data_IF_646606571858
#
_entry.id   IF_646606571858
#
_cell.length_a   1.000
_cell.length_b   1.000
_cell.length_c   1.000
_cell.angle_alpha   90.00
_cell.angle_beta   90.00
_cell.angle_gamma   90.00
#
_symmetry.space_group_name_H-M   'P 1'
#
loop_
_entity.id
_entity.type
_entity.pdbx_description
1 polymer ?
#
# COMPACT_ATOMS: atom_id res chain seq x y z
N UNK A 1 -22.30 -15.55 -36.02
CA UNK A 1 -21.86 -14.53 -34.94
C UNK A 1 -23.13 -15.38 -34.03
N UNK A 2 -22.75 -15.85 -32.84
CA UNK A 2 -24.05 -15.70 -32.25
C UNK A 2 -23.93 -15.11 -30.54
N UNK A 3 -25.54 -13.89 -30.23
CA UNK A 3 -24.94 -12.71 -29.80
C UNK A 3 -26.19 -13.24 -28.22
N UNK A 4 -26.02 -13.34 -26.78
CA UNK A 4 -26.97 -13.46 -25.83
C UNK A 4 -26.73 -12.01 -25.40
N UNK A 5 -27.53 -11.29 -24.42
CA UNK A 5 -27.47 -10.59 -23.47
C UNK A 5 -26.84 -11.40 -22.14
N UNK A 6 -25.25 -10.63 -22.09
CA UNK A 6 -24.81 -10.93 -20.69
C UNK A 6 -25.15 -11.08 -19.31
N UNK A 7 -25.46 -12.03 -18.86
CA UNK A 7 -25.78 -12.54 -17.82
C UNK A 7 -25.23 -13.44 -17.14
N UNK A 8 -25.32 -13.87 -15.92
CA UNK A 8 -24.05 -14.95 -14.81
C UNK A 8 -24.07 -16.02 -15.88
N UNK A 9 -25.40 -16.62 -16.54
CA UNK A 9 -25.27 -18.42 -16.85
C UNK A 9 -25.43 -18.14 -18.32
N UNK A 10 -25.27 -17.15 -19.29
CA UNK A 10 -25.17 -17.22 -20.39
C UNK A 10 -24.10 -18.48 -20.95
N UNK A 11 -24.10 -18.78 -21.59
CA UNK A 11 -23.63 -20.06 -22.70
C UNK A 11 -23.33 -21.30 -21.78
N UNK A 12 -23.54 -21.69 -20.67
CA UNK A 12 -24.05 -22.73 -20.13
C UNK A 12 -24.73 -23.69 -21.19
N UNK A 13 -23.43 -24.71 -21.08
CA UNK A 13 -24.25 -26.01 -22.04
C UNK A 13 -23.46 -25.63 -23.48
N UNK A 14 -22.78 -25.10 -23.74
CA UNK A 14 -22.35 -24.54 -25.08
C UNK A 14 -20.75 -25.10 -25.15
N UNK A 15 -20.49 -25.25 -26.17
CA UNK A 15 -19.26 -25.53 -26.81
C UNK A 15 -18.48 -23.98 -27.52
N UNK A 16 -18.07 -23.22 -27.00
CA UNK A 16 -17.41 -21.74 -27.82
C UNK A 16 -16.05 -22.22 -27.75
N UNK A 17 -15.78 -21.65 -29.74
CA UNK A 17 -14.33 -21.86 -30.38
C UNK A 17 -13.85 -19.86 -29.87
N UNK A 18 -14.31 -19.10 -29.71
CA UNK A 18 -14.55 -17.91 -29.35
C UNK A 18 -14.82 -16.84 -28.46
N UNK A 19 -15.19 -16.48 -27.64
CA UNK A 19 -15.91 -15.77 -26.70
C UNK A 19 -14.87 -14.15 -26.70
N UNK A 20 -15.78 -13.32 -26.97
CA UNK A 20 -15.56 -11.89 -26.79
C UNK A 20 -16.33 -10.80 -25.81
N UNK A 21 -15.63 -10.56 -24.88
CA UNK A 21 -16.33 -9.55 -23.61
C UNK A 21 -15.58 -8.58 -24.38
N UNK A 22 -16.67 -7.32 -24.18
CA UNK A 22 -16.43 -6.32 -24.06
C UNK A 22 -16.88 -5.17 -22.97
N UNK A 23 -16.26 -4.46 -22.36
CA UNK A 23 -16.87 -3.80 -21.27
C UNK A 23 -16.89 -4.95 -19.77
N UNK A 24 -16.05 -5.53 -19.67
CA UNK A 24 -16.12 -6.81 -18.86
C UNK A 24 -16.20 -6.01 -17.02
N UNK A 25 -15.34 -4.47 -17.24
CA UNK A 25 -15.25 -4.22 -15.95
C UNK A 25 -16.58 -3.19 -15.65
N UNK A 26 -18.04 -2.97 -16.04
CA UNK A 26 -18.89 -2.59 -16.04
C UNK A 26 -20.29 -3.47 -15.61
N UNK A 27 -19.60 -4.54 -15.14
CA UNK A 27 -21.11 -5.43 -15.01
C UNK A 27 -21.51 -4.65 -13.36
N UNK A 28 -22.55 -4.16 -13.36
CA UNK A 28 -23.39 -3.75 -11.97
C UNK A 28 -23.82 -5.07 -11.18
N UNK A 29 -24.24 -4.71 -10.52
CA UNK A 29 -25.66 -5.79 -9.61
C UNK A 29 -26.45 -5.86 -10.47
N UNK A 30 -27.24 -7.17 -9.94
CA UNK A 30 -27.03 -8.22 -9.24
C UNK A 30 -25.52 -9.15 -10.62
N UNK A 31 -25.61 -8.85 -11.56
CA UNK A 31 -24.61 -9.55 -12.25
C UNK A 31 -23.15 -9.22 -11.93
N UNK A 32 -22.36 -10.46 -12.35
CA UNK A 32 -21.17 -10.29 -11.96
C UNK A 32 -20.39 -11.46 -12.85
N UNK A 33 -18.98 -10.51 -13.72
CA UNK A 33 -17.63 -11.05 -14.86
C UNK A 33 -17.68 -12.24 -13.87
N UNK A 34 -17.47 -12.12 -12.63
CA UNK A 34 -16.65 -13.53 -12.05
C UNK A 34 -17.63 -14.99 -12.12
N UNK A 35 -18.91 -14.48 -11.97
CA UNK A 35 -19.92 -16.02 -11.83
C UNK A 35 -19.56 -16.16 -12.98
N UNK A 36 -20.00 -15.15 -13.80
CA UNK A 36 -19.75 -15.40 -15.59
C UNK A 36 -19.07 -15.86 -16.12
N UNK A 37 -17.46 -15.48 -15.98
CA UNK A 37 -16.37 -16.36 -15.96
C UNK A 37 -16.28 -17.30 -15.53
N UNK A 38 -16.90 -18.44 -14.33
CA UNK A 38 -16.80 -19.48 -14.18
C UNK A 38 -17.65 -20.71 -14.74
N UNK A 39 -18.84 -19.93 -15.37
CA UNK A 39 -20.13 -20.82 -16.24
C UNK A 39 -18.91 -20.62 -17.65
N UNK A 40 -18.56 -19.36 -18.57
CA UNK A 40 -18.40 -19.71 -19.38
C UNK A 40 -16.68 -19.85 -19.85
N UNK A 41 -16.22 -20.01 -19.30
CA UNK A 41 -14.95 -20.49 -18.89
C UNK A 41 -14.77 -22.00 -19.20
N UNK A 42 -15.64 -22.76 -19.48
CA UNK A 42 -16.00 -24.46 -18.88
C UNK A 42 -16.57 -24.71 -20.38
N UNK A 43 -17.40 -23.60 -20.99
CA UNK A 43 -17.86 -23.61 -22.07
C UNK A 43 -16.44 -23.44 -23.38
N UNK A 44 -15.54 -23.03 -22.61
CA UNK A 44 -14.21 -23.06 -24.12
C UNK A 44 -13.02 -23.94 -23.57
N UNK A 45 -13.60 -24.85 -22.59
CA UNK A 45 -12.60 -26.51 -22.56
C UNK A 45 -13.55 -27.78 -22.39
N UNK A 46 -12.91 -28.59 -22.54
CA UNK A 46 -13.16 -29.84 -22.63
C UNK A 46 -12.61 -31.26 -21.86
N UNK A 47 -12.79 -31.08 -20.41
CA UNK A 47 -11.82 -31.95 -19.43
C UNK A 47 -10.25 -31.03 -19.07
N UNK A 48 -9.22 -31.21 -19.41
CA UNK A 48 -7.72 -30.68 -19.64
C UNK A 48 -7.63 -29.85 -21.01
N UNK A 49 -8.16 -30.19 -21.57
CA UNK A 49 -8.23 -29.64 -23.57
C UNK A 49 -8.88 -28.12 -23.41
N UNK A 50 -7.78 -27.15 -23.94
CA UNK A 50 -8.75 -26.12 -24.32
C UNK A 50 -9.19 -25.74 -25.97
N UNK A 51 -10.22 -25.85 -26.17
CA UNK A 51 -10.64 -25.70 -27.20
C UNK A 51 -11.66 -24.41 -27.82
N UNK A 52 -11.25 -23.57 -27.04
CA UNK A 52 -11.80 -22.00 -27.39
C UNK A 52 -11.03 -21.07 -26.66
N UNK A 53 -11.10 -19.64 -26.96
CA UNK A 53 -10.50 -18.64 -26.18
C UNK A 53 -11.21 -17.30 -26.18
N UNK A 54 -10.64 -16.92 -24.96
CA UNK A 54 -11.62 -15.44 -25.03
C UNK A 54 -10.84 -14.05 -24.89
N UNK A 55 -11.27 -13.29 -25.46
CA UNK A 55 -10.65 -12.00 -25.68
C UNK A 55 -11.70 -10.90 -24.84
N UNK A 56 -11.18 -10.64 -23.47
CA UNK A 56 -12.10 -9.78 -22.45
C UNK A 56 -11.15 -8.33 -22.43
N UNK A 57 -12.15 -7.47 -23.23
CA UNK A 57 -11.92 -5.88 -23.25
C UNK A 57 -12.59 -5.36 -22.22
N UNK A 58 -11.91 -4.18 -21.53
CA UNK A 58 -12.53 -3.05 -21.03
C UNK A 58 -11.78 -2.05 -20.76
N UNK A 59 -12.34 -1.12 -20.72
CA UNK A 59 -12.37 0.41 -19.49
C UNK A 59 -12.66 0.11 -18.16
N UNK A 60 -12.22 0.12 -17.21
CA UNK A 60 -12.49 -0.05 -15.72
C UNK A 60 -13.41 1.04 -15.11
N UNK A 61 -14.85 0.86 -14.87
CA UNK A 61 -15.57 1.51 -14.20
C UNK A 61 -14.67 2.15 -12.51
N UNK A 62 -15.19 2.79 -11.62
CA UNK A 62 -14.94 2.55 -10.19
C UNK A 62 -15.09 1.51 -9.75
N UNK A 63 -14.23 1.17 -8.82
CA UNK A 63 -14.23 -0.24 -8.04
C UNK A 63 -15.85 -0.67 -7.18
N UNK A 64 -16.59 -0.25 -6.75
CA UNK A 64 -17.69 -0.21 -6.48
C UNK A 64 -18.81 -0.30 -7.50
N UNK A 65 -18.73 0.23 -9.02
CA UNK A 65 -19.54 -0.25 -9.94
C UNK A 65 -18.96 -1.35 -10.84
N UNK A 66 -18.33 -2.44 -10.24
CA UNK A 66 -17.88 -3.54 -10.94
C UNK A 66 -16.38 -3.33 -11.19
N UNK A 67 -16.06 -2.50 -11.07
CA UNK A 67 -14.37 -2.32 -11.35
C UNK A 67 -13.50 -3.73 -10.31
N UNK A 68 -13.80 -3.49 -9.19
CA UNK A 68 -13.09 -4.35 -8.31
C UNK A 68 -13.60 -5.98 -8.70
N UNK A 69 -14.27 -6.29 -9.10
CA UNK A 69 -14.19 -7.86 -9.87
C UNK A 69 -13.53 -7.88 -10.48
N UNK A 70 -13.25 -7.13 -11.66
CA UNK A 70 -12.45 -7.27 -12.94
C UNK A 70 -11.64 -7.04 -12.63
N UNK A 71 -11.00 -5.95 -11.62
CA UNK A 71 -9.53 -6.12 -10.48
C UNK A 71 -8.96 -7.39 -10.66
N UNK A 72 -9.85 -8.17 -9.85
CA UNK A 72 -9.28 -9.42 -9.20
C UNK A 72 -9.14 -10.69 -10.13
N UNK A 73 -10.57 -10.34 -11.31
CA UNK A 73 -9.85 -11.01 -12.47
C UNK A 73 -8.54 -11.08 -13.19
N UNK A 74 -8.43 -9.96 -13.33
CA UNK A 74 -7.08 -9.14 -14.12
C UNK A 74 -6.11 -9.85 -13.15
N UNK A 75 -5.89 -9.78 -11.39
CA UNK A 75 -4.69 -10.30 -10.77
C UNK A 75 -4.70 -11.60 -10.60
N UNK A 76 -5.97 -11.85 -10.73
CA UNK A 76 -6.33 -13.54 -11.07
C UNK A 76 -5.61 -14.79 -12.32
N UNK A 77 -5.49 -13.42 -13.23
CA UNK A 77 -4.71 -13.69 -14.59
C UNK A 77 -3.58 -13.43 -14.46
N UNK A 78 -2.45 -13.15 -14.04
CA UNK A 78 -1.24 -13.02 -13.44
C UNK A 78 -0.26 -14.15 -13.81
N UNK A 79 0.22 -14.17 -15.31
CA UNK A 79 1.05 -14.92 -15.64
C UNK A 79 2.00 -15.65 -14.83
N UNK A 80 2.47 -14.72 -14.10
CA UNK A 80 3.88 -15.28 -13.13
C UNK A 80 3.36 -16.31 -11.91
N UNK A 81 2.12 -16.37 -11.53
CA UNK A 81 0.86 -17.05 -10.59
C UNK A 81 0.56 -18.36 -11.34
N UNK A 82 1.01 -19.30 -11.52
CA UNK A 82 0.44 -20.53 -12.35
C UNK A 82 0.44 -21.60 -11.12
N UNK A 83 -0.62 -22.11 -11.36
CA UNK A 83 -0.74 -23.59 -10.54
C UNK A 83 0.24 -24.40 -11.11
N UNK A 84 0.14 -25.90 -10.55
CA UNK A 84 1.09 -27.11 -10.96
C UNK A 84 0.82 -27.70 -12.26
N UNK A 85 -0.25 -27.20 -12.68
CA UNK A 85 -1.03 -27.58 -14.25
C UNK A 85 -0.73 -26.74 -15.13
N UNK A 86 0.05 -25.55 -14.50
CA UNK A 86 0.36 -24.45 -15.85
C UNK A 86 -0.35 -23.17 -15.82
N UNK A 87 -1.30 -23.45 -15.81
CA UNK A 87 -2.75 -22.34 -15.51
C UNK A 87 -2.52 -21.06 -14.56
N UNK A 88 -3.23 -20.10 -14.93
CA UNK A 88 -3.39 -19.05 -13.86
C UNK A 88 -4.32 -19.22 -12.97
N UNK A 89 -5.28 -18.43 -11.71
CA UNK A 89 -6.35 -18.98 -11.66
C UNK A 89 -7.66 -18.69 -11.97
N UNK A 90 -7.32 -17.47 -13.04
CA UNK A 90 -8.65 -17.62 -13.98
C UNK A 90 -8.83 -18.08 -14.88
N UNK A 91 -7.41 -18.70 -15.29
CA UNK A 91 -7.05 -19.28 -17.21
C UNK A 91 -7.07 -18.66 -17.60
N UNK A 92 -6.92 -16.99 -17.98
CA UNK A 92 -6.86 -15.94 -18.80
C UNK A 92 -5.65 -15.25 -18.22
N UNK A 93 -4.92 -14.60 -19.47
CA UNK A 93 -3.64 -13.96 -19.44
C UNK A 93 -4.02 -12.29 -19.38
N UNK A 94 -3.36 -11.66 -18.21
CA UNK A 94 -3.48 -10.12 -18.55
C UNK A 94 -2.88 -9.75 -18.87
N UNK A 95 -3.45 -8.43 -19.48
CA UNK A 95 -2.64 -8.09 -20.57
C UNK A 95 -3.46 -6.34 -20.38
N UNK A 96 -2.02 -5.55 -20.14
CA UNK A 96 -2.42 -3.78 -19.91
C UNK A 96 -1.52 -3.47 -21.42
N UNK A 97 -3.01 -2.39 -21.83
CA UNK A 97 -1.94 -1.73 -23.03
C UNK A 97 -2.21 -0.59 -22.59
N UNK A 98 -1.76 0.50 -22.25
CA UNK A 98 -1.44 2.29 -22.22
C UNK A 98 -2.15 2.62 -23.46
N UNK A 99 -3.19 3.45 -23.28
CA UNK A 99 -3.87 4.25 -23.99
C UNK A 99 -2.84 4.97 -24.86
N UNK A 100 -1.56 5.35 -24.61
CA UNK A 100 -0.81 6.11 -25.81
C UNK A 100 -0.63 5.16 -27.35
N UNK A 101 -0.72 3.72 -27.11
CA UNK A 101 -0.76 2.98 -27.99
C UNK A 101 -1.75 2.97 -28.69
N UNK A 102 -2.78 3.67 -28.52
CA UNK A 102 -4.03 3.57 -29.46
C UNK A 102 -4.73 4.56 -29.33
N UNK A 103 -4.55 5.16 -28.85
CA UNK A 103 -5.33 6.39 -29.14
C UNK A 103 -5.55 7.31 -30.20
N UNK A 104 -6.79 7.55 -30.89
CA UNK A 104 -7.49 8.07 -31.77
C UNK A 104 -7.14 9.33 -32.14
N UNK A 105 -6.90 9.64 -33.62
CA UNK A 105 -6.41 11.19 -33.75
C UNK A 105 -4.36 10.81 -33.53
N UNK A 106 -4.36 10.05 -32.80
CA UNK A 106 -2.64 10.12 -32.65
C UNK A 106 -2.21 9.16 -33.35
N UNK A 107 -2.86 8.33 -34.34
CA UNK A 107 -2.07 7.15 -35.07
C UNK A 107 -1.62 7.37 -36.51
N UNK A 108 -0.51 7.51 -37.32
CA UNK A 108 -0.13 7.60 -38.53
C UNK A 108 -0.72 7.10 -39.52
N UNK A 109 -0.48 7.00 -40.77
CA UNK A 109 -1.11 6.47 -41.98
C UNK A 109 -0.31 4.95 -41.74
N UNK A 110 0.51 4.81 -41.42
CA UNK A 110 1.25 3.80 -41.02
C UNK A 110 0.47 2.86 -39.82
N UNK A 111 -0.21 2.99 -38.87
CA UNK A 111 -0.73 2.89 -38.01
C UNK A 111 0.00 2.42 -36.55
N UNK A 112 1.17 3.62 -36.67
CA UNK A 112 1.96 3.91 -35.59
C UNK A 112 1.64 4.65 -34.71
N UNK A 113 1.76 4.38 -33.46
CA UNK A 113 1.05 5.87 -32.73
C UNK A 113 2.10 6.85 -32.61
N UNK A 114 1.50 7.97 -32.42
CA UNK A 114 2.44 9.57 -32.26
C UNK A 114 2.75 9.57 -31.35
N UNK A 115 3.75 9.10 -30.56
CA UNK A 115 3.77 9.44 -29.00
C UNK A 115 4.27 11.05 -28.37
N UNK A 116 5.57 10.99 -29.18
CA UNK A 116 6.14 12.47 -28.87
C UNK A 116 5.87 13.39 -29.76
N UNK A 117 5.92 14.62 -30.05
CA UNK A 117 5.32 15.83 -30.62
C UNK A 117 6.16 15.65 -32.26
N UNK A 118 6.04 15.73 -33.41
CA UNK A 118 6.94 15.31 -34.24
C UNK A 118 7.39 16.72 -34.54
N UNK A 119 8.72 16.33 -34.79
CA UNK A 119 9.49 17.72 -35.69
C UNK A 119 8.69 18.11 -37.00
N UNK A 120 8.26 17.22 -37.60
CA UNK A 120 7.33 17.55 -38.73
C UNK A 120 6.56 16.87 -38.64
N UNK A 121 5.01 17.31 -38.97
CA UNK A 121 4.16 17.28 -39.17
C UNK A 121 3.48 15.98 -39.58
N UNK A 122 2.81 14.63 -39.26
CA UNK A 122 2.15 13.39 -40.08
C UNK A 122 1.28 13.72 -40.10
N UNK A 123 0.71 12.41 -41.96
CA UNK A 123 -0.38 12.36 -41.71
C UNK A 123 -0.98 11.24 -41.03
N UNK A 124 -2.48 11.51 -40.72
CA UNK A 124 -2.88 10.41 -39.96
C UNK A 124 -3.54 9.29 -41.12
N UNK A 125 -4.48 8.21 -40.41
CA UNK A 125 -5.16 7.54 -42.11
C UNK A 125 -6.32 8.21 -42.90
N UNK A 126 -6.74 9.83 -41.98
CA UNK A 126 -8.18 10.24 -42.89
C UNK A 126 -7.03 11.51 -43.50
N UNK A 127 -6.17 11.70 -43.74
CA UNK A 127 -5.71 13.03 -44.16
C UNK A 127 -5.51 13.77 -42.82
N UNK A 128 -6.21 13.90 -41.69
CA UNK A 128 -5.49 14.69 -40.84
C UNK A 128 -3.80 14.64 -40.59
N UNK A 129 -3.63 16.29 -39.95
CA UNK A 129 -2.53 16.69 -39.65
C UNK A 129 -2.25 15.93 -38.47
N UNK A 130 -1.02 15.24 -37.70
CA UNK A 130 -0.65 15.20 -36.34
C UNK A 130 0.25 16.16 -36.25
N UNK A 131 0.07 17.13 -35.54
CA UNK A 131 1.48 18.32 -35.03
C UNK A 131 1.61 18.16 -33.53
N UNK A 132 0.73 17.58 -32.86
CA UNK A 132 1.28 17.67 -31.44
C UNK A 132 1.08 15.44 -30.68
N UNK A 133 1.81 14.89 -30.00
CA UNK A 133 2.34 13.87 -29.48
C UNK A 133 1.06 13.25 -28.26
N UNK A 134 0.61 12.07 -28.69
CA UNK A 134 0.11 11.83 -27.74
C UNK A 134 0.15 11.65 -26.05
N UNK A 135 0.96 11.74 -25.68
CA UNK A 135 1.93 11.82 -23.82
C UNK A 135 1.54 13.88 -23.92
N UNK A 136 1.89 14.38 -24.63
CA UNK A 136 2.12 15.58 -25.00
C UNK A 136 0.19 16.35 -24.21
N UNK A 137 -0.13 15.79 -25.24
CA UNK A 137 -1.75 15.77 -25.42
C UNK A 137 -2.46 15.21 -24.48
N UNK A 138 -2.41 14.09 -23.50
CA UNK A 138 -2.77 13.88 -22.64
C UNK A 138 -2.09 14.59 -21.31
N UNK A 139 -0.78 14.77 -21.31
CA UNK A 139 -0.54 15.27 -19.83
C UNK A 139 -0.96 17.23 -20.11
N UNK A 140 -1.60 17.58 -21.26
CA UNK A 140 -2.12 18.97 -21.24
C UNK A 140 -3.48 18.57 -20.81
N UNK A 141 -4.18 17.87 -20.83
CA UNK A 141 -5.92 17.11 -20.03
C UNK A 141 -5.59 17.00 -18.63
N UNK A 142 -4.81 16.41 -18.28
CA UNK A 142 -4.24 16.20 -16.59
C UNK A 142 -4.11 17.21 -16.10
N UNK A 143 -3.39 18.58 -16.61
CA UNK A 143 -3.21 19.41 -16.48
C UNK A 143 -4.13 20.39 -16.69
N UNK A 144 -5.21 20.35 -17.25
CA UNK A 144 -6.15 21.16 -17.21
C UNK A 144 -7.30 20.82 -16.27
N UNK A 145 -7.23 19.54 -15.60
CA UNK A 145 -8.26 18.85 -15.04
C UNK A 145 -7.44 18.43 -12.78
N UNK A 146 -6.88 19.79 -12.68
CA UNK A 146 -5.91 19.72 -11.94
C UNK A 146 -7.14 20.01 -10.78
N UNK A 147 -7.64 20.92 -10.74
CA UNK A 147 -8.63 21.84 -10.05
C UNK A 147 -9.85 21.04 -10.06
N UNK A 148 -10.22 19.80 -10.74
CA UNK A 148 -10.74 18.92 -11.00
C UNK A 148 -10.78 17.31 -10.21
N UNK A 149 -10.34 16.61 -9.61
CA UNK A 149 -9.94 15.87 -9.01
C UNK A 149 -11.20 14.03 -9.25
N UNK A 150 -11.79 15.13 -9.51
CA UNK A 150 -13.14 13.90 -9.76
C UNK A 150 -13.22 13.63 -11.53
N UNK A 151 -12.93 14.80 -12.03
CA UNK A 151 -12.86 14.73 -13.44
C UNK A 151 -11.53 13.98 -13.76
N UNK A 152 -10.23 14.60 -13.13
CA UNK A 152 -9.20 13.81 -13.40
C UNK A 152 -9.06 12.88 -12.97
N UNK A 153 -9.44 12.03 -11.81
CA UNK A 153 -9.70 10.17 -11.81
C UNK A 153 -10.01 9.82 -12.76
N UNK A 154 -11.84 9.91 -13.09
CA UNK A 154 -11.88 9.81 -14.18
C UNK A 154 -11.28 9.33 -15.68
N UNK A 155 -10.94 10.62 -15.85
CA UNK A 155 -9.69 10.70 -16.98
C UNK A 155 -8.80 9.45 -16.77
N UNK A 156 -8.36 9.64 -15.72
CA UNK A 156 -7.30 8.43 -15.55
C UNK A 156 -7.50 6.96 -15.96
N UNK A 157 -8.85 6.96 -15.43
CA UNK A 157 -9.46 5.44 -15.41
C UNK A 157 -10.04 5.23 -17.11
N UNK A 158 -10.30 6.29 -18.02
CA UNK A 158 -10.59 6.44 -19.16
C UNK A 158 -9.74 6.10 -20.10
N UNK A 159 -8.14 7.03 -19.81
CA UNK A 159 -7.57 7.12 -20.45
C UNK A 159 -5.70 6.25 -19.80
N UNK A 160 -6.07 5.14 -19.06
CA UNK A 160 -5.31 4.65 -18.55
C UNK A 160 -3.61 4.70 -18.89
N UNK A 161 -2.59 5.32 -18.39
CA UNK A 161 -1.24 4.90 -18.91
C UNK A 161 -0.51 3.59 -17.99
N UNK A 162 -1.05 3.59 -16.53
CA UNK A 162 -0.21 2.51 -15.84
C UNK A 162 -2.04 1.95 -15.40
N UNK A 163 -1.56 0.34 -14.84
CA UNK A 163 -2.65 -0.24 -14.28
C UNK A 163 -3.02 0.14 -13.07
N UNK A 164 -2.28 1.27 -12.16
CA UNK A 164 -2.73 1.78 -11.03
C UNK A 164 -4.07 2.80 -12.15
N UNK A 165 -3.76 3.62 -12.60
CA UNK A 165 -4.84 4.70 -13.39
C UNK A 165 -5.92 3.91 -13.99
N UNK A 166 -5.78 2.53 -14.55
CA UNK A 166 -7.24 1.77 -14.86
C UNK A 166 -7.65 1.56 -13.61
N UNK A 167 -6.78 1.34 -12.44
CA UNK A 167 -8.00 0.82 -11.21
C UNK A 167 -7.43 1.61 -10.22
N UNK A 168 -7.99 3.02 -10.27
CA UNK A 168 -8.19 4.09 -9.55
C UNK A 168 -9.69 3.84 -8.85
N UNK A 169 -10.06 4.38 -7.48
CA UNK A 169 -11.16 4.66 -7.09
C UNK A 169 -12.18 5.65 -6.88
N UNK A 170 -13.29 5.85 -6.97
CA UNK A 170 -14.18 7.39 -6.65
C UNK A 170 -13.58 7.69 -5.40
N UNK A 171 -14.01 9.82 -5.37
CA UNK A 171 -13.27 9.83 -4.14
C UNK A 171 -14.13 10.07 -3.01
N UNK A 172 -15.69 9.45 -3.16
CA UNK A 172 -16.69 9.41 -1.95
C UNK A 172 -16.83 9.01 -1.08
N UNK A 173 -15.71 7.85 -0.42
CA UNK A 173 -16.03 7.42 1.08
C UNK A 173 -14.60 7.01 1.72
N UNK A 174 -13.88 7.94 0.76
CA UNK A 174 -12.37 7.71 1.83
C UNK A 174 -12.58 8.98 3.03
N UNK A 175 -11.67 8.38 4.39
CA UNK A 175 -11.72 9.48 5.66
C UNK A 175 -10.34 10.27 5.24
N UNK A 176 -9.07 10.53 4.32
CA UNK A 176 -8.44 11.09 3.88
C UNK A 176 -8.38 11.20 2.51
N UNK A 177 -7.52 12.70 2.23
CA UNK A 177 -7.24 13.11 0.97
C UNK A 177 -6.96 12.60 -0.07
N UNK A 178 -7.89 11.62 -0.60
CA UNK A 178 -7.32 10.65 -2.22
C UNK A 178 -6.75 11.69 -3.28
N UNK A 179 -6.74 13.10 -2.88
CA UNK A 179 -5.66 13.72 -3.85
C UNK A 179 -4.45 14.01 -3.62
N UNK A 180 -3.93 14.07 -3.01
CA UNK A 180 -2.66 13.77 -2.47
C UNK A 180 -1.93 12.67 -2.08
N UNK A 181 -2.78 11.91 -2.14
CA UNK A 181 -2.61 10.42 -1.93
C UNK A 181 -2.46 9.71 -3.52
N UNK A 182 -3.35 9.87 -4.25
CA UNK A 182 -2.60 9.62 -5.95
C UNK A 182 -1.56 10.64 -6.30
N UNK A 183 -1.80 11.67 -6.50
CA UNK A 183 -0.36 12.19 -6.73
C UNK A 183 0.81 12.19 -6.16
N UNK A 184 1.19 11.20 -4.72
CA UNK A 184 2.30 10.73 -4.02
C UNK A 184 2.15 9.63 -5.16
N UNK A 185 1.56 8.55 -5.28
CA UNK A 185 1.52 7.15 -6.04
C UNK A 185 1.80 7.78 -7.23
N UNK A 186 1.40 8.78 -8.28
CA UNK A 186 2.09 8.81 -9.33
C UNK A 186 3.57 9.05 -9.67
N UNK A 187 3.58 10.33 -8.53
CA UNK A 187 5.02 10.69 -8.03
C UNK A 187 5.57 9.22 -8.16
N UNK A 188 5.59 8.56 -7.19
CA UNK A 188 6.01 7.22 -6.60
C UNK A 188 6.83 6.57 -7.87
N UNK A 189 5.66 6.36 -8.94
CA UNK A 189 5.63 5.59 -9.94
C UNK A 189 6.14 6.19 -11.27
N UNK A 190 6.52 7.26 -11.31
CA UNK A 190 7.59 7.77 -12.09
C UNK A 190 9.24 7.95 -11.34
N UNK A 191 9.34 7.58 -10.11
CA UNK A 191 10.05 7.80 -9.54
C UNK A 191 10.89 6.24 -9.61
N UNK A 192 10.10 4.96 -10.00
CA UNK A 192 9.93 3.94 -9.42
C UNK A 192 11.22 3.24 -10.62
N UNK A 193 11.50 4.17 -11.27
CA UNK A 193 12.80 4.00 -12.51
C UNK A 193 13.99 4.04 -11.59
N UNK A 194 14.13 4.68 -10.54
CA UNK A 194 14.97 5.27 -9.87
C UNK A 194 15.55 4.60 -8.26
N UNK A 195 15.18 3.81 -7.83
CA UNK A 195 15.64 2.99 -7.01
C UNK A 195 15.86 3.23 -5.31
N UNK A 196 14.47 4.32 -4.90
CA UNK A 196 14.68 4.90 -3.83
C UNK A 196 14.33 3.27 -2.48
N UNK A 197 13.63 2.63 -3.06
CA UNK A 197 13.15 1.78 -1.96
C UNK A 197 14.14 0.02 -2.09
N UNK A 198 14.61 0.04 -1.07
CA UNK A 198 15.60 -1.41 -1.16
C UNK A 198 15.32 -2.33 -0.12
N UNK A 199 14.58 -4.09 -1.11
CA UNK A 199 13.91 -4.85 -0.15
C UNK A 199 15.01 -5.53 0.63
N UNK A 200 14.97 -5.90 1.63
CA UNK A 200 16.23 -6.69 2.54
C UNK A 200 15.52 -7.70 3.74
N UNK A 201 16.85 -7.80 4.90
CA UNK A 201 16.30 -8.05 6.05
C UNK A 201 17.57 -8.05 6.64
N UNK A 202 17.15 -7.63 8.28
CA UNK A 202 17.78 -7.60 9.20
C UNK A 202 18.50 -9.35 9.99
N UNK A 203 20.03 -8.79 10.25
CA UNK A 203 20.45 -10.20 11.12
C UNK A 203 21.55 -10.03 12.29
N UNK A 204 21.09 -10.87 13.13
CA UNK A 204 21.99 -10.92 13.78
C UNK A 204 23.73 -10.97 13.56
N UNK A 205 24.60 -10.07 13.48
CA UNK A 205 26.43 -10.04 13.35
C UNK A 205 26.53 -11.50 13.96
N UNK A 206 27.09 -12.53 13.21
CA UNK A 206 27.46 -13.57 13.46
C UNK A 206 26.24 -14.85 13.66
N UNK A 207 25.30 -14.25 13.80
CA UNK A 207 23.21 -14.98 14.27
C UNK A 207 23.79 -14.82 16.07
N UNK A 208 24.36 -14.16 16.31
CA UNK A 208 24.68 -13.88 17.89
C UNK A 208 23.66 -12.95 18.24
N UNK A 209 22.46 -13.76 18.83
CA UNK A 209 21.62 -12.69 19.27
C UNK A 209 21.92 -11.56 20.60
N UNK A 210 21.46 -10.13 20.30
CA UNK A 210 21.26 -9.34 21.14
C UNK A 210 23.09 -8.43 20.84
N UNK A 211 23.68 -8.86 19.70
CA UNK A 211 25.09 -8.35 19.47
C UNK A 211 24.36 -7.15 18.41
N UNK A 212 25.36 -7.00 17.46
CA UNK A 212 25.23 -6.00 16.64
C UNK A 212 24.14 -7.01 15.40
N UNK A 213 23.39 -5.69 15.22
CA UNK A 213 22.39 -6.12 13.66
C UNK A 213 22.94 -5.36 12.06
N UNK A 214 22.89 -6.49 11.69
CA UNK A 214 23.16 -5.78 9.94
C UNK A 214 22.14 -5.52 8.67
N UNK A 215 21.71 -4.72 8.12
CA UNK A 215 20.69 -4.65 7.08
C UNK A 215 21.84 -5.91 5.92
N UNK A 216 20.29 -6.27 5.40
CA UNK A 216 21.49 -6.81 4.00
C UNK A 216 20.40 -6.71 2.94
N UNK A 217 20.45 -6.22 1.83
CA UNK A 217 19.42 -6.09 0.52
C UNK A 217 19.75 -8.06 0.28
N UNK A 218 18.03 -8.25 -0.09
CA UNK A 218 17.95 -9.43 -0.37
C UNK A 218 16.62 -9.58 -1.02
N UNK A 219 16.35 -10.11 -2.08
CA UNK A 219 15.05 -9.66 -2.85
C UNK A 219 13.72 -10.98 -2.11
N UNK A 220 14.21 -11.70 -1.02
CA UNK A 220 13.61 -12.80 -0.52
C UNK A 220 13.22 -11.63 1.02
N UNK A 221 13.75 -10.72 1.13
CA UNK A 221 13.24 -9.83 2.36
C UNK A 221 11.63 -9.52 3.20
N UNK A 222 11.87 -9.11 4.45
CA UNK A 222 10.32 -8.94 4.01
C UNK A 222 10.25 -7.55 4.59
N UNK A 223 11.66 -6.94 4.89
CA UNK A 223 11.40 -4.67 4.82
C UNK A 223 11.30 -4.70 3.39
N UNK A 224 11.08 -3.21 3.33
CA UNK A 224 11.25 -2.09 2.60
C UNK A 224 12.25 -1.42 3.43
N UNK A 225 13.11 -0.76 2.98
CA UNK A 225 14.21 0.60 3.79
C UNK A 225 14.00 1.71 2.23
N UNK A 226 13.74 3.17 2.72
CA UNK A 226 14.14 3.86 2.06
C UNK A 226 14.66 4.91 2.70
N UNK A 227 15.98 4.81 3.96
CA UNK A 227 16.35 5.20 4.33
C UNK A 227 17.37 4.28 5.44
N UNK A 228 18.59 4.03 5.07
CA UNK A 228 19.89 3.74 6.29
C UNK A 228 20.34 4.69 7.30
N UNK A 229 20.52 4.72 8.54
CA UNK A 229 20.91 6.15 8.93
C UNK A 229 22.44 5.19 8.52
N UNK A 230 23.42 7.00 9.29
CA UNK A 230 24.47 7.00 8.80
C UNK A 230 25.56 5.77 10.16
N UNK A 231 26.43 5.02 9.99
CA UNK A 231 26.97 3.82 10.91
C UNK A 231 27.11 4.37 12.61
N UNK A 232 27.28 5.44 12.76
CA UNK A 232 27.16 6.33 13.79
C UNK A 232 25.74 5.91 15.01
N UNK A 233 24.66 6.15 14.35
CA UNK A 233 23.50 6.13 14.60
C UNK A 233 22.89 4.46 14.86
N UNK A 234 23.47 3.42 13.37
CA UNK A 234 23.25 2.36 13.88
C UNK A 234 23.62 1.94 14.91
N UNK A 235 22.44 0.75 15.37
CA UNK A 235 23.04 -0.39 16.82
C UNK A 235 22.85 0.51 17.93
N UNK A 236 22.82 2.01 18.02
CA UNK A 236 22.68 3.25 19.11
C UNK A 236 22.00 2.69 20.62
N UNK A 237 22.24 1.83 21.30
CA UNK A 237 21.32 0.99 22.35
C UNK A 237 22.25 1.06 23.51
N UNK A 238 21.67 1.79 24.64
CA UNK A 238 21.94 2.01 25.97
C UNK A 238 21.56 1.31 27.14
N UNK A 239 23.02 0.73 27.50
CA UNK A 239 22.49 0.17 28.74
C UNK A 239 22.69 0.65 29.92
N UNK A 240 21.91 0.31 30.87
CA UNK A 240 21.63 0.99 32.19
C UNK A 240 20.81 -0.39 33.33
N UNK A 241 21.43 -0.72 33.93
CA UNK A 241 21.33 -1.52 35.07
C UNK A 241 20.80 -2.69 34.02
N UNK A 242 21.09 -3.05 33.59
CA UNK A 242 21.05 -4.98 32.51
C UNK A 242 19.80 -4.43 31.28
N UNK A 243 19.10 -3.42 31.59
CA UNK A 243 18.10 -2.72 30.55
C UNK A 243 18.59 -1.92 29.31
N UNK A 244 18.04 -2.35 28.48
CA UNK A 244 18.46 -1.19 27.01
C UNK A 244 17.82 -0.31 26.90
N UNK A 245 17.61 0.63 26.53
CA UNK A 245 17.13 2.18 26.13
C UNK A 245 17.64 2.34 24.72
N UNK A 246 16.66 3.21 23.98
CA UNK A 246 17.00 3.19 22.60
C UNK A 246 17.53 4.65 22.38
N UNK A 247 18.64 4.71 21.70
CA UNK A 247 19.99 6.05 21.91
C UNK A 247 18.93 6.97 20.85
N UNK A 248 18.34 6.96 19.84
CA UNK A 248 17.64 7.85 18.78
C UNK A 248 16.23 7.80 18.72
N UNK A 249 15.59 7.91 20.71
CA UNK A 249 14.41 8.61 20.61
C UNK A 249 13.82 9.81 19.82
N UNK A 250 15.36 10.30 19.95
CA UNK A 250 14.88 12.15 19.48
C UNK A 250 14.69 12.32 17.61
N UNK A 251 15.17 11.11 16.81
CA UNK A 251 15.61 11.06 15.45
C UNK A 251 13.63 10.51 15.25
N UNK A 252 13.13 9.68 15.60
CA UNK A 252 12.08 8.71 15.41
C UNK A 252 11.53 7.73 16.36
N UNK A 253 10.66 7.42 15.65
CA UNK A 253 9.78 5.81 16.42
C UNK A 253 9.24 5.20 15.06
N UNK A 254 8.59 3.67 16.27
CA UNK A 254 8.01 2.97 15.21
C UNK A 254 6.55 2.63 15.66
N UNK A 255 6.06 2.08 14.79
CA UNK A 255 4.71 1.76 14.80
C UNK A 255 4.12 -0.10 14.42
N UNK A 256 3.14 -0.44 15.43
CA UNK A 256 3.55 -2.31 14.78
C UNK A 256 2.26 -2.32 15.43
N UNK A 257 1.05 -3.03 14.61
CA UNK A 257 -0.01 -3.80 14.69
C UNK A 257 0.90 -5.52 14.64
N UNK A 258 0.50 -6.05 16.13
CA UNK A 258 1.38 -7.65 16.14
C UNK A 258 -0.32 -8.44 15.78
N UNK A 259 0.16 -9.46 15.53
CA UNK A 259 -0.30 -10.98 16.04
C UNK A 259 0.19 -11.82 16.97
N UNK A 260 -0.53 -12.87 17.83
CA UNK A 260 -0.48 -13.49 18.68
C UNK A 260 -0.37 -15.00 17.72
N UNK A 261 -1.25 -15.43 16.85
CA UNK A 261 -1.28 -16.65 16.52
C UNK A 261 -0.93 -17.37 15.40
N UNK A 262 0.49 -18.38 15.46
CA UNK A 262 1.53 -18.61 14.56
C UNK A 262 0.52 -19.59 13.44
N UNK A 263 -0.31 -19.56 13.47
CA UNK A 263 -1.48 -20.77 12.50
C UNK A 263 -2.92 -19.78 12.23
N UNK A 264 -3.58 -19.54 10.89
CA UNK A 264 -4.99 -19.91 10.82
C UNK A 264 -5.17 -21.11 10.19
N UNK A 265 -6.15 -21.81 9.66
CA UNK A 265 -6.65 -23.06 9.19
C UNK A 265 -6.55 -22.62 7.82
N UNK A 266 -7.16 -21.20 7.71
CA UNK A 266 -7.19 -21.00 5.82
C UNK A 266 -6.17 -19.82 5.37
N UNK A 267 -5.11 -19.47 5.80
CA UNK A 267 -4.68 -18.21 5.82
C UNK A 267 -4.35 -16.77 5.54
N UNK A 268 -5.88 -16.56 5.98
CA UNK A 268 -6.59 -15.77 5.86
C UNK A 268 -5.86 -14.77 7.53
N UNK A 269 -5.69 -14.66 8.13
CA UNK A 269 -5.12 -13.95 9.42
C UNK A 269 -4.83 -12.60 8.76
N UNK A 270 -5.23 -11.89 9.81
CA UNK A 270 -4.40 -10.80 9.67
C UNK A 270 -2.63 -10.52 9.39
N UNK A 271 -2.20 -9.77 8.62
CA UNK A 271 -0.49 -9.71 8.95
C UNK A 271 0.02 -9.10 10.16
N UNK A 272 1.69 -8.93 10.41
CA UNK A 272 2.30 -8.54 11.13
C UNK A 272 2.58 -7.01 10.60
N UNK A 273 2.40 -6.07 11.09
CA UNK A 273 2.77 -4.68 10.38
C UNK A 273 3.46 -4.06 11.45
N UNK A 274 4.91 -3.22 10.85
CA UNK A 274 5.40 -2.47 12.01
C UNK A 274 6.02 -1.60 10.41
N UNK A 275 5.63 -0.15 10.91
CA UNK A 275 6.42 1.19 10.39
C UNK A 275 7.66 1.85 11.03
N UNK A 276 8.41 2.35 10.33
CA UNK A 276 9.10 3.32 10.69
C UNK A 276 8.87 4.82 10.22
N UNK A 277 9.43 5.67 11.32
CA UNK A 277 9.00 7.47 10.89
C UNK A 277 9.76 7.86 11.69
N UNK A 278 10.76 9.18 10.57
CA UNK A 278 11.01 10.21 11.40
C UNK A 278 10.78 10.90 11.65
N UNK A 279 11.29 11.94 12.60
CA UNK A 279 10.28 13.27 13.21
C UNK A 279 11.88 14.07 13.07
N UNK A 280 11.24 15.74 12.97
CA UNK A 280 12.54 16.32 12.86
C UNK A 280 13.50 16.41 13.79
N UNK A 281 14.54 16.84 13.52
CA UNK A 281 16.03 16.59 14.36
C UNK A 281 16.97 17.50 13.83
N UNK A 282 18.20 17.06 14.72
CA UNK A 282 19.39 17.74 13.80
C UNK A 282 20.36 16.71 13.60
N UNK A 283 19.81 15.80 13.60
CA UNK A 283 20.87 14.59 13.51
C UNK A 283 20.77 14.42 11.89
N UNK A 284 21.49 13.78 10.90
CA UNK A 284 21.91 13.28 9.56
C UNK A 284 20.67 12.35 9.09
N UNK A 285 19.51 12.77 9.38
CA UNK A 285 18.43 11.92 9.34
C UNK A 285 17.00 12.53 8.72
N UNK A 286 16.85 12.39 7.49
CA UNK A 286 15.20 12.73 6.81
C UNK A 286 13.90 13.27 7.51
N UNK A 287 13.68 14.17 7.59
CA UNK A 287 12.37 14.83 8.44
C UNK A 287 11.59 14.15 7.88
N UNK A 288 10.68 14.06 8.72
CA UNK A 288 8.97 13.54 8.76
C UNK A 288 9.25 12.38 7.84
N UNK A 289 9.91 10.98 7.62
CA UNK A 289 9.97 10.57 6.65
C UNK A 289 9.47 8.76 7.31
N UNK A 290 8.77 8.10 6.19
CA UNK A 290 8.60 7.03 6.55
C UNK A 290 9.87 5.86 5.86
N UNK A 291 10.28 5.45 6.89
CA UNK A 291 11.64 5.29 6.07
C UNK A 291 12.21 2.96 6.32
N UNK A 292 10.85 2.66 6.91
CA UNK A 292 10.71 1.10 6.97
C UNK A 292 9.41 0.89 6.65
N UNK A 293 8.80 0.26 5.50
CA UNK A 293 8.05 -0.69 6.13
C UNK A 293 8.31 -2.45 6.13
N UNK A 294 7.09 -2.81 7.11
CA UNK A 294 7.15 -4.75 7.07
C UNK A 294 5.67 -5.14 7.13
N UNK A 295 5.48 -5.49 5.87
CA UNK A 295 3.65 -5.87 6.32
C UNK A 295 3.84 -7.19 5.92
N UNK A 296 4.19 -8.59 6.81
CA UNK A 296 4.32 -9.92 6.49
C UNK A 296 3.62 -10.70 7.34
N UNK A 297 3.36 -12.20 7.06
CA UNK A 297 3.32 -13.04 7.91
C UNK A 297 4.04 -14.32 8.30
N UNK A 298 5.50 -14.19 9.21
CA UNK A 298 5.93 -15.26 9.26
C UNK A 298 5.47 -16.65 9.22
N UNK A 299 6.35 -17.83 9.35
CA UNK A 299 5.72 -18.98 9.52
C UNK A 299 5.20 -19.17 11.57
N UNK A 300 5.85 -18.30 12.09
CA UNK A 300 5.84 -18.28 13.86
C UNK A 300 5.84 -16.99 14.05
N UNK A 301 4.94 -16.33 14.81
CA UNK A 301 4.95 -15.37 15.71
C UNK A 301 6.40 -14.84 16.41
N UNK A 302 6.71 -15.78 16.61
CA UNK A 302 8.86 -15.41 17.17
C UNK A 302 9.08 -14.84 16.27
N UNK A 303 9.18 -15.21 14.97
CA UNK A 303 10.11 -14.89 13.72
C UNK A 303 9.97 -13.65 13.14
N UNK A 304 8.61 -12.62 13.83
CA UNK A 304 7.83 -11.94 13.54
C UNK A 304 8.58 -11.32 14.96
N UNK A 305 8.51 -11.40 15.66
CA UNK A 305 8.72 -10.39 17.54
C UNK A 305 10.50 -10.50 17.25
N UNK A 306 11.58 -11.44 16.66
CA UNK A 306 12.79 -11.18 16.27
C UNK A 306 13.36 -10.28 14.88
N UNK A 307 12.06 -10.45 14.26
CA UNK A 307 12.19 -9.48 12.95
C UNK A 307 12.20 -7.92 13.55
N UNK A 308 11.52 -7.63 14.70
CA UNK A 308 10.73 -6.20 14.70
C UNK A 308 11.79 -5.99 15.89
N UNK A 309 12.09 -6.78 16.44
CA UNK A 309 13.50 -6.49 17.51
C UNK A 309 14.72 -6.27 16.78
N UNK A 310 15.23 -7.31 15.70
CA UNK A 310 16.18 -6.27 15.38
C UNK A 310 16.11 -5.18 14.40
N UNK A 311 15.08 -4.71 13.83
CA UNK A 311 14.66 -3.31 13.41
C UNK A 311 15.14 -2.22 14.83
N UNK A 312 14.34 -2.15 15.74
CA UNK A 312 14.08 -1.45 16.61
C UNK A 312 15.67 -1.32 17.23
N UNK A 313 16.60 -2.36 17.18
CA UNK A 313 17.97 -2.59 18.07
C UNK A 313 18.87 -1.71 16.62
N UNK A 314 18.55 -1.98 15.57
CA UNK A 314 19.35 -1.41 14.27
C UNK A 314 19.31 0.13 14.31
N UNK A 315 17.95 0.79 14.60
CA UNK A 315 17.63 2.42 14.48
C UNK A 315 17.74 2.87 15.48
N UNK A 316 17.91 1.89 16.77
CA UNK A 316 17.90 2.48 18.16
C UNK A 316 16.74 3.42 18.56
N UNK A 317 15.78 3.14 18.05
CA UNK A 317 14.62 3.45 17.96
C UNK A 317 13.42 3.24 19.03
N UNK A 318 12.58 3.60 19.70
CA UNK A 318 11.25 2.70 20.35
C UNK A 318 10.14 2.87 19.18
N UNK A 319 9.01 1.89 20.05
CA UNK A 319 8.14 1.54 19.20
C UNK A 319 6.81 2.16 20.14
N UNK A 320 5.66 1.99 19.17
CA UNK A 320 4.69 2.12 19.75
C UNK A 320 3.72 0.91 19.32
N UNK A 321 3.36 -0.28 20.19
CA UNK A 321 2.68 -1.28 19.58
C UNK A 321 1.85 -1.23 20.30
N UNK A 322 0.50 -2.15 19.45
CA UNK A 322 -1.26 -2.34 20.21
C UNK A 322 -0.92 -3.20 21.62
N UNK A 323 -1.66 -3.13 22.77
CA UNK A 323 -1.44 -4.06 23.70
C UNK A 323 -2.50 -5.33 24.14
N UNK A 324 -3.64 -4.92 23.26
CA UNK A 324 -4.32 -6.32 22.91
C UNK A 324 -3.72 -7.79 22.71
N UNK A 325 -2.85 -7.56 22.03
CA UNK A 325 -2.00 -8.77 21.60
C UNK A 325 -0.39 -8.49 21.98
N UNK A 326 -0.11 -8.84 23.60
CA UNK A 326 0.54 -8.48 24.30
C UNK A 326 2.11 -9.48 23.88
N UNK A 327 2.75 -10.39 23.27
CA UNK A 327 3.28 -11.45 23.44
C UNK A 327 4.40 -10.43 22.83
N UNK A 328 4.51 -9.53 21.84
CA UNK A 328 5.66 -8.89 21.12
C UNK A 328 6.07 -8.33 22.01
N UNK A 329 5.17 -7.26 23.11
CA UNK A 329 5.43 -6.63 24.25
C UNK A 329 6.01 -7.25 25.32
N UNK A 330 6.39 -8.55 26.01
CA UNK A 330 6.30 -9.25 26.89
C UNK A 330 7.70 -9.84 25.64
N UNK A 331 7.92 -10.13 24.98
CA UNK A 331 8.89 -10.61 24.19
C UNK A 331 10.25 -9.74 24.03
N UNK A 332 9.68 -8.15 23.87
CA UNK A 332 10.77 -6.91 24.46
C UNK A 332 11.56 -7.16 25.69
N UNK A 333 10.32 -7.36 26.41
CA UNK A 333 10.30 -7.26 28.11
C UNK A 333 11.51 -8.17 28.75
N UNK A 334 11.43 -9.62 27.93
CA UNK A 334 12.22 -10.42 28.29
C UNK A 334 13.42 -10.28 27.39
N UNK A 335 13.70 -9.91 26.46
CA UNK A 335 14.62 -9.55 26.27
C UNK A 335 15.81 -8.24 26.65
N UNK A 336 14.80 -7.65 27.29
CA UNK A 336 15.42 -6.70 27.71
C UNK A 336 15.57 -5.08 27.29
N UNK A 337 14.23 -5.38 26.04
CA UNK A 337 14.21 -3.95 25.53
C UNK A 337 12.48 -3.31 26.14
N UNK A 338 12.36 -3.73 27.75
CA UNK A 338 11.36 -2.63 28.04
C UNK A 338 11.03 -1.53 27.54
N UNK A 339 11.92 -0.55 27.79
CA UNK A 339 12.02 0.64 27.78
C UNK A 339 12.06 1.33 26.14
N UNK A 340 12.24 0.46 25.04
CA UNK A 340 11.71 1.15 24.10
C UNK A 340 10.03 0.65 23.54
N UNK A 341 9.61 -0.29 24.78
CA UNK A 341 8.35 0.21 24.86
C UNK A 341 7.57 1.12 24.91
N UNK A 342 7.20 2.04 24.45
CA UNK A 342 6.37 3.21 24.56
C UNK A 342 5.18 3.13 25.06
N UNK A 343 4.93 3.90 26.56
CA UNK A 343 3.51 3.89 26.82
C UNK A 343 2.59 4.68 26.50
N UNK A 344 1.55 4.40 25.64
CA UNK A 344 0.46 5.00 25.09
C UNK A 344 0.37 6.97 25.66
N UNK A 345 0.59 7.59 25.06
CA UNK A 345 1.00 8.85 24.76
C UNK A 345 -0.02 9.97 25.30
N UNK A 346 -1.53 9.27 25.69
CA UNK A 346 -2.73 10.16 25.81
C UNK A 346 -2.97 9.90 27.82
N UNK A 347 -2.06 8.95 28.20
CA UNK A 347 -2.18 9.07 29.53
C UNK A 347 -0.94 9.44 30.18
N UNK A 348 -0.98 10.65 31.38
CA UNK A 348 0.27 10.29 32.44
C UNK A 348 0.61 8.83 32.50
N UNK A 349 1.84 9.13 33.31
CA UNK A 349 2.32 7.50 33.91
C UNK A 349 1.62 6.76 35.07
N UNK A 350 1.14 8.35 36.03
CA UNK A 350 0.52 7.86 37.38
C UNK A 350 -1.07 7.13 37.26
N UNK A 351 -1.10 7.11 35.87
CA UNK A 351 -2.54 7.01 35.73
C UNK A 351 -2.69 5.44 34.82
N UNK A 352 -1.94 5.40 34.37
CA UNK A 352 -1.86 4.21 33.76
C UNK A 352 -1.89 3.12 34.39
N UNK A 353 -2.37 1.62 34.20
CA UNK A 353 -2.68 0.43 34.31
C UNK A 353 -1.25 0.01 34.81
N UNK A 354 -1.48 -1.18 35.76
CA UNK A 354 -0.34 -2.24 36.34
C UNK A 354 0.03 -2.69 34.91
N UNK A 355 -0.29 -2.73 34.21
CA UNK A 355 0.09 -4.21 32.71
C UNK A 355 1.02 -2.78 32.11
N UNK A 356 -0.21 -1.61 32.04
CA UNK A 356 1.09 -0.58 31.02
C UNK A 356 1.89 -0.54 31.31
N UNK A 357 1.86 0.18 32.47
CA UNK A 357 3.38 0.32 33.22
C UNK A 357 4.39 -1.27 33.15
N UNK A 358 4.33 -2.10 33.26
CA UNK A 358 4.79 -3.45 33.12
C UNK A 358 4.95 -3.71 31.77
N UNK A 359 4.25 -3.53 30.73
CA UNK A 359 5.00 -3.84 29.35
C UNK A 359 4.70 -2.58 28.28
N UNK A 360 4.29 -1.97 28.33
CA UNK A 360 3.51 -0.55 27.98
C UNK A 360 2.94 -0.86 26.67
N UNK A 361 2.62 -0.22 25.18
CA UNK A 361 1.51 0.07 24.63
C UNK A 361 0.37 0.48 24.60
N UNK A 362 -0.50 0.78 23.91
CA UNK A 362 -1.62 1.22 23.41
C UNK A 362 -2.64 0.49 23.09
N UNK A 363 -3.83 0.79 23.56
CA UNK A 363 -4.65 -0.18 23.29
C UNK A 363 -6.19 0.07 22.20
N UNK A 364 -6.34 -0.91 21.22
CA UNK A 364 -7.02 -0.44 20.12
C UNK A 364 -8.40 -0.59 20.28
N UNK A 365 -9.02 -0.70 21.06
CA UNK A 365 -10.14 -0.60 21.07
C UNK A 365 -11.09 0.96 21.71
N UNK A 366 -10.95 1.77 22.47
CA UNK A 366 -11.16 2.80 22.68
C UNK A 366 -11.77 3.86 21.23
N UNK A 367 -13.04 4.34 21.90
CA UNK A 367 -13.47 4.88 19.99
C UNK A 367 -12.34 6.44 20.04
N UNK A 368 -12.15 6.92 21.05
CA UNK A 368 -10.91 8.48 21.19
C UNK A 368 -9.32 8.07 20.58
N UNK A 369 -9.01 6.89 20.83
CA UNK A 369 -8.06 6.14 19.82
C UNK A 369 -8.19 5.66 18.65
N UNK A 370 -9.13 5.52 18.14
CA UNK A 370 -9.31 5.18 16.91
C UNK A 370 -9.36 6.78 16.10
N UNK A 371 -10.35 7.53 16.70
CA UNK A 371 -10.28 8.59 15.89
C UNK A 371 -9.07 9.45 16.08
N UNK A 372 -8.04 9.47 17.28
CA UNK A 372 -6.72 10.11 17.07
C UNK A 372 -5.69 9.55 16.42
N UNK A 373 -5.81 8.29 16.36
CA UNK A 373 -5.08 7.34 14.78
C UNK A 373 -5.50 7.72 13.65
N UNK A 374 -7.22 8.17 13.14
CA UNK A 374 -7.43 8.26 12.27
C UNK A 374 -6.66 9.73 11.88
N UNK A 375 -6.86 11.09 12.83
CA UNK A 375 -6.36 12.49 12.46
C UNK A 375 -4.75 12.07 12.60
N UNK A 376 -3.99 11.01 13.04
CA UNK A 376 -2.88 11.76 12.85
C UNK A 376 -2.48 11.09 11.63
N UNK A 377 -3.12 10.28 10.92
CA UNK A 377 -2.63 9.71 9.38
C UNK A 377 -3.09 10.67 8.67
N UNK A 378 -4.35 11.47 8.97
CA UNK A 378 -4.86 12.36 8.13
C UNK A 378 -3.93 13.90 8.25
N UNK A 379 -3.56 13.78 9.40
CA UNK A 379 -2.49 14.87 9.35
C UNK A 379 -1.54 14.94 8.44
N UNK A 380 -0.51 13.87 8.75
CA UNK A 380 0.49 13.46 7.99
C UNK A 380 0.14 13.84 6.85
N UNK A 381 -1.07 13.39 6.36
CA UNK A 381 -1.11 13.06 4.44
C UNK A 381 -1.52 14.65 4.48
N UNK A 382 -2.09 15.39 4.58
CA UNK A 382 -2.02 16.53 4.69
C UNK A 382 -0.88 17.63 4.49
N UNK A 383 0.30 17.20 5.86
CA UNK A 383 1.25 17.87 5.69
C UNK A 383 2.52 17.76 4.53
N UNK A 384 2.57 16.32 4.55
CA UNK A 384 3.82 15.45 3.88
C UNK A 384 3.41 14.43 2.88
N UNK A 385 2.22 14.12 2.14
CA UNK A 385 2.12 13.72 1.19
C UNK A 385 1.48 14.70 0.07
N UNK A 386 1.88 13.53 -1.32
CA UNK A 386 1.73 14.89 -2.63
C UNK A 386 2.43 15.91 -2.93
N UNK A 387 1.83 16.59 -4.07
CA UNK A 387 2.83 17.88 -3.88
C UNK A 387 2.73 18.94 -2.73
N UNK A 388 3.65 19.28 -2.68
CA UNK A 388 4.21 20.44 -1.68
C UNK A 388 4.11 21.55 -2.31
N UNK A 389 4.29 22.24 -1.69
CA UNK A 389 5.13 23.96 -2.53
C UNK A 389 6.03 24.21 -3.22
N UNK A 390 7.13 23.05 -2.92
CA UNK A 390 7.97 22.91 -3.70
C UNK A 390 8.86 21.57 -3.82
N UNK A 391 8.21 20.54 -3.38
CA UNK A 391 8.73 19.47 -3.36
C UNK A 391 7.42 18.61 -3.51
N UNK A 392 7.71 17.01 -3.64
CA UNK A 392 6.58 16.26 -3.40
C UNK A 392 7.33 15.38 -1.79
N UNK A 393 5.78 14.94 -1.27
CA UNK A 393 6.34 14.18 -0.16
C UNK A 393 7.23 12.79 -0.28
N UNK A 394 7.94 12.73 0.93
CA UNK A 394 9.00 11.60 0.84
C UNK A 394 8.48 10.18 1.44
N UNK A 395 7.36 9.76 1.21
CA UNK A 395 6.44 8.42 1.40
C UNK A 395 6.92 7.52 -0.06
N UNK A 396 7.69 6.62 0.26
CA UNK A 396 7.78 5.70 -0.84
C UNK A 396 6.86 4.70 -0.90
N UNK A 397 6.06 4.15 0.33
CA UNK A 397 5.60 2.79 0.28
C UNK A 397 4.66 2.31 0.18
N UNK A 398 4.07 2.24 -1.71
CA UNK A 398 3.13 1.91 -2.48
C UNK A 398 1.62 1.34 -1.71
N UNK A 399 2.19 0.47 -0.72
CA UNK A 399 1.22 -0.66 -0.48
C UNK A 399 0.30 0.29 0.48
N UNK A 400 1.40 1.54 1.52
CA UNK A 400 0.79 2.01 2.42
C UNK A 400 0.17 2.82 2.08
N UNK A 401 -0.10 3.90 1.08
CA UNK A 401 -0.75 4.11 0.02
C UNK A 401 -2.06 3.98 -0.34
N UNK A 402 -2.30 3.05 -0.96
CA UNK A 402 -2.92 2.29 -1.38
C UNK A 402 -4.36 1.52 0.12
N UNK A 403 -3.39 1.34 1.45
CA UNK A 403 -4.25 1.21 2.27
C UNK A 403 -5.09 2.39 3.17
N UNK A 404 -3.94 3.49 3.10
CA UNK A 404 -4.91 5.28 2.81
C UNK A 404 -6.26 5.11 2.34
N UNK A 405 -5.98 5.03 1.04
CA UNK A 405 -6.75 5.25 0.21
C UNK A 405 -8.07 4.59 0.44
N UNK A 406 -7.96 3.68 0.80
CA UNK A 406 -9.14 2.56 1.29
C UNK A 406 -9.71 2.02 2.61
N UNK A 407 -9.11 3.48 3.42
CA UNK A 407 -9.14 3.24 4.84
C UNK A 407 -10.63 3.48 5.43
N UNK A 408 -10.59 2.45 6.32
CA UNK A 408 -12.70 2.72 6.90
C UNK A 408 -12.20 2.55 8.31
N UNK A 409 -12.33 4.00 8.99
CA UNK A 409 -12.48 4.05 10.74
C UNK A 409 -13.35 2.83 11.36
N UNK A 410 -14.12 2.03 10.91
CA UNK A 410 -15.05 1.31 11.21
C UNK A 410 -14.60 -0.36 11.06
N UNK A 411 -14.08 -0.32 10.18
CA UNK A 411 -13.73 -1.81 9.31
C UNK A 411 -11.66 -1.83 9.22
N UNK A 412 -10.64 -1.84 10.59
CA UNK A 412 -9.76 -1.06 10.49
C UNK A 412 -8.94 -2.76 10.27
N UNK A 413 -9.53 -3.86 10.49
CA UNK A 413 -9.05 -5.56 10.88
C UNK A 413 -8.26 -5.56 9.16
N UNK A 414 -8.44 -4.73 8.45
CA UNK A 414 -8.08 -5.32 6.68
C UNK A 414 -6.89 -4.46 6.62
N UNK A 415 -6.77 -3.08 7.35
CA UNK A 415 -5.79 -2.28 7.09
C UNK A 415 -4.29 -2.09 7.68
N UNK A 416 -3.95 -3.45 7.87
CA UNK A 416 -2.50 -3.79 8.86
C UNK A 416 -1.83 -2.33 8.29
N UNK A 417 -1.64 -1.84 7.13
CA UNK A 417 -0.55 -0.67 7.04
C UNK A 417 -0.63 0.45 7.37
N UNK A 418 -1.91 0.96 7.63
CA UNK A 418 -3.09 2.22 8.44
C UNK A 418 -2.47 2.31 9.89
N UNK A 419 -2.81 0.76 10.09
CA UNK A 419 -2.76 0.65 12.01
C UNK A 419 -0.93 1.35 12.38
N UNK A 420 -0.22 0.12 11.47
CA UNK A 420 1.03 0.41 12.57
C UNK A 420 1.47 1.95 11.44
N UNK A 421 1.39 2.43 10.45
CA UNK A 421 1.75 3.80 9.92
C UNK A 421 1.39 4.96 10.99
N UNK A 422 -0.10 4.49 11.27
CA UNK A 422 -0.69 5.80 12.20
C UNK A 422 0.16 5.71 13.83
N UNK A 423 0.17 4.02 14.14
CA UNK A 423 1.00 4.33 15.71
C UNK A 423 2.28 5.26 15.84
N UNK A 424 3.34 5.15 14.36
CA UNK A 424 4.32 5.58 14.34
C UNK A 424 4.27 7.17 14.83
N UNK A 425 3.06 7.49 13.69
CA UNK A 425 3.03 9.08 13.98
C UNK A 425 2.81 9.46 15.01
N UNK A 426 1.66 8.84 15.89
CA UNK A 426 1.08 9.33 17.08
C UNK A 426 2.63 8.66 18.09
N UNK A 427 3.71 7.56 17.73
CA UNK A 427 4.79 8.14 18.76
C UNK A 427 5.46 8.97 18.15
N UNK A 428 5.80 9.97 17.23
CA UNK A 428 6.36 10.37 16.70
C UNK A 428 6.05 12.02 17.36
N UNK A 429 4.67 12.18 17.49
CA UNK A 429 3.90 13.12 17.81
C UNK A 429 3.31 13.29 19.53
N UNK A 430 3.97 12.18 20.36
CA UNK A 430 3.65 11.92 21.67
C UNK A 430 3.41 13.20 22.17
N UNK A 431 3.39 14.73 21.74
CA UNK A 431 3.27 16.03 22.78
C UNK A 431 2.20 16.06 22.42
N UNK A 432 0.97 16.30 21.15
CA UNK A 432 0.13 16.22 20.36
C UNK A 432 -0.51 15.67 21.39
N UNK A 433 -0.81 14.56 21.74
CA UNK A 433 -1.38 13.54 22.42
C UNK A 433 -1.53 13.84 23.98
N UNK A 434 -0.26 14.54 24.81
CA UNK A 434 -0.81 14.46 26.15
C UNK A 434 -1.45 15.23 26.48
N UNK A 435 -2.48 15.01 27.68
CA UNK A 435 -3.19 15.73 28.30
C UNK A 435 -3.07 17.07 29.04
N UNK A 436 -3.17 18.14 28.20
CA UNK A 436 -2.67 19.51 28.95
C UNK A 436 -3.94 19.59 30.62
N UNK A 437 -3.16 19.71 30.94
CA UNK A 437 -3.72 20.22 32.61
C UNK A 437 -4.08 21.50 31.78
N UNK A 438 -5.51 22.02 31.34
CA UNK A 438 -5.94 23.35 31.71
C UNK A 438 -6.32 23.53 33.27
N UNK A 439 -5.47 24.20 33.57
CA UNK A 439 -5.41 24.90 35.05
C UNK A 439 -6.78 25.90 34.87
N UNK A 440 -7.92 25.73 35.47
CA UNK A 440 -9.08 26.74 35.42
C UNK A 440 -8.01 27.06 36.68
N UNK A 441 -8.05 28.60 35.89
CA UNK A 441 -7.80 29.27 37.15
C UNK A 441 -9.00 30.49 37.12
N UNK A 442 -9.72 29.81 38.24
CA UNK A 442 -11.52 29.96 38.65
C UNK A 442 -10.59 31.82 39.33
N UNK A 443 -11.51 32.75 38.79
CA UNK A 443 -11.08 34.31 39.27
C UNK A 443 -11.15 34.32 40.67
#
# INVERSE_FOLDING_TARGET
IDWKNTGDNSYDGEKLKLLAHDESGKWERPDNILNNWRVTKTTLRLGSRIVGKCMMGSTSNSLDKGGANFKKLYEDSDVTKRNRNGQTSSGLYSLFIPMEWNYEGFIDSYGHSVFDTPKQPVEGPYGEVIDQGVIEHWQNEVDGLKNDQDGLNEYYRQFPRTEQHAFRDEAKESLFNLSKIYEQIDYNEDLNNSGYVTKGSFRWAGGIKDTLVEFTPNDNGRFLVSWVPPLHLQNKVLLRNNIKFPGNEHIGAFGCDSYDISGTVDGKGSKGSLHGLTKFSMEDAPANMFFLEYIARPQTAEMFFEDVLMALHFYGMPILAENNKPRLLYYLKRRGYRRFSINRPDKVYNKLSVSEKEIGGIPNSSEDIKQAHAAAIESYIEDYVGAGQNRYGNIYFQRTLEDWAKFNINNRTKYDASISSGLAIMACNKNKYTPVYKVQNQP
#
